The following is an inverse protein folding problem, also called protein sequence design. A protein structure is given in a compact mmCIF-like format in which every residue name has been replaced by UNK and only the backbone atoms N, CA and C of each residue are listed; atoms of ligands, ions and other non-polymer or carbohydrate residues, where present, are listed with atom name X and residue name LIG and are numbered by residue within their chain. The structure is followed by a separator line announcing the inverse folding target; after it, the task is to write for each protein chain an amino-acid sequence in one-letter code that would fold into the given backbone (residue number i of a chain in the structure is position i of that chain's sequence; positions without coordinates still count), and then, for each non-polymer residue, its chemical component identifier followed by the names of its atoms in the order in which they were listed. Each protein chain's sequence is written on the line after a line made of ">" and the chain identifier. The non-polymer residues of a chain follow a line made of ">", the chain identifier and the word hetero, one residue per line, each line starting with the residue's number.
data_IF_333132474664
#
_entry.id   IF_333132474664
#
_cell.length_a   1.000
_cell.length_b   1.000
_cell.length_c   1.000
_cell.angle_alpha   90.00
_cell.angle_beta   90.00
_cell.angle_gamma   90.00
#
_symmetry.space_group_name_H-M   'P 1'
#
loop_
_entity.id
_entity.type
_entity.pdbx_description
1 polymer ?
#
# COMPACT_ATOMS: atom_id res chain seq x y z
N UNK A 1 28.63 -28.90 -11.91
CA UNK A 1 27.84 -27.76 -12.78
C UNK A 1 26.35 -28.54 -12.51
N UNK A 2 25.26 -28.22 -11.97
CA UNK A 2 24.33 -28.90 -11.88
C UNK A 2 23.86 -29.04 -13.62
N UNK A 3 23.47 -30.29 -14.07
CA UNK A 3 22.36 -30.15 -15.70
C UNK A 3 21.47 -29.85 -15.19
N UNK A 4 21.25 -28.15 -14.76
CA UNK A 4 19.31 -27.69 -14.90
C UNK A 4 18.63 -28.77 -16.06
N UNK A 5 18.02 -29.03 -15.76
CA UNK A 5 16.92 -29.61 -16.52
C UNK A 5 15.85 -29.33 -17.27
N UNK A 6 15.12 -29.40 -18.29
CA UNK A 6 13.95 -28.61 -18.93
C UNK A 6 12.62 -28.84 -17.85
N UNK A 7 12.78 -29.60 -16.87
CA UNK A 7 11.95 -29.96 -16.12
C UNK A 7 12.00 -28.82 -14.47
N UNK A 8 13.09 -28.26 -14.45
CA UNK A 8 13.71 -27.79 -13.81
C UNK A 8 13.42 -25.88 -13.96
N UNK A 9 13.48 -25.47 -15.35
CA UNK A 9 13.40 -24.48 -15.60
C UNK A 9 11.93 -24.03 -16.18
N UNK A 10 11.08 -25.33 -16.42
CA UNK A 10 9.60 -25.49 -16.63
C UNK A 10 9.00 -24.96 -15.26
N UNK A 11 9.53 -25.83 -14.10
CA UNK A 11 8.95 -24.98 -12.66
C UNK A 11 9.45 -23.66 -12.67
N UNK A 12 10.74 -23.07 -12.51
CA UNK A 12 10.86 -22.20 -12.40
C UNK A 12 10.11 -20.71 -13.28
N UNK A 13 10.12 -21.08 -14.67
CA UNK A 13 9.17 -20.04 -15.51
C UNK A 13 7.81 -20.02 -15.19
N UNK A 14 6.93 -21.12 -14.21
CA UNK A 14 5.60 -21.38 -14.38
C UNK A 14 5.30 -20.53 -12.85
N UNK A 15 6.23 -20.97 -12.39
CA UNK A 15 6.57 -20.31 -10.76
C UNK A 15 6.88 -18.67 -10.78
N UNK A 16 7.62 -18.06 -11.74
CA UNK A 16 7.88 -16.78 -11.70
C UNK A 16 6.33 -16.13 -12.84
N UNK A 17 5.89 -16.53 -13.37
CA UNK A 17 4.23 -16.72 -14.38
C UNK A 17 3.38 -16.08 -13.23
N UNK A 18 3.59 -17.05 -12.26
CA UNK A 18 2.36 -17.14 -10.94
C UNK A 18 2.60 -15.98 -10.45
N UNK A 19 3.95 -15.54 -10.02
CA UNK A 19 4.24 -14.44 -8.91
C UNK A 19 3.99 -13.28 -9.34
N UNK A 20 3.82 -12.82 -10.96
CA UNK A 20 3.84 -11.59 -11.75
C UNK A 20 2.27 -11.71 -12.32
N UNK A 21 1.60 -12.65 -11.96
CA UNK A 21 0.43 -12.26 -11.80
C UNK A 21 -0.51 -11.96 -10.50
N UNK A 22 0.31 -12.21 -9.39
CA UNK A 22 -0.21 -11.51 -8.13
C UNK A 22 0.56 -10.09 -7.82
N UNK A 23 1.11 -9.18 -8.58
CA UNK A 23 1.75 -8.05 -8.62
C UNK A 23 0.33 -7.16 -9.37
N UNK A 24 0.07 -5.88 -7.78
CA UNK A 24 -1.12 -5.50 -8.04
C UNK A 24 -0.69 -4.58 -9.48
N UNK A 25 -1.66 -4.66 -10.37
CA UNK A 25 -1.86 -3.61 -11.52
C UNK A 25 -0.66 -3.83 -12.28
N UNK A 26 0.29 -4.96 -12.69
CA UNK A 26 1.23 -5.35 -13.15
C UNK A 26 0.77 -6.46 -14.14
N UNK A 27 0.92 -6.67 -15.81
CA UNK A 27 0.45 -7.29 -16.85
C UNK A 27 2.33 -7.60 -16.95
N UNK A 28 1.75 -9.31 -17.22
CA UNK A 28 2.57 -10.24 -17.88
C UNK A 28 3.51 -9.41 -19.33
N UNK A 29 4.50 -9.45 -19.16
CA UNK A 29 5.59 -8.14 -20.06
C UNK A 29 4.95 -9.26 -22.36
N UNK A 30 4.72 -8.63 -22.70
CA UNK A 30 4.69 -9.49 -23.98
C UNK A 30 5.85 -10.14 -24.02
N UNK A 31 7.25 -10.04 -24.25
CA UNK A 31 8.72 -9.90 -24.06
C UNK A 31 8.51 -11.18 -23.78
N UNK A 32 8.07 -11.67 -22.12
CA UNK A 32 7.97 -12.87 -21.48
C UNK A 32 6.55 -13.72 -22.35
N UNK A 33 5.77 -13.34 -22.83
CA UNK A 33 4.86 -14.12 -23.09
C UNK A 33 5.40 -14.74 -24.69
N UNK A 34 6.21 -13.89 -25.45
CA UNK A 34 6.83 -14.23 -26.38
C UNK A 34 7.31 -15.73 -26.14
N UNK A 35 8.64 -15.32 -25.19
CA UNK A 35 8.96 -16.41 -24.52
C UNK A 35 9.07 -17.60 -24.20
N UNK A 36 7.79 -17.83 -23.80
CA UNK A 36 6.51 -18.83 -23.23
C UNK A 36 6.42 -19.89 -24.29
N UNK A 37 6.21 -18.60 -25.75
CA UNK A 37 5.72 -19.31 -26.95
C UNK A 37 6.59 -20.09 -27.41
N UNK A 38 7.83 -19.35 -27.51
CA UNK A 38 8.82 -19.98 -28.25
C UNK A 38 9.49 -20.99 -27.33
N UNK A 39 9.37 -21.43 -25.88
CA UNK A 39 9.60 -22.45 -25.34
C UNK A 39 8.85 -23.37 -25.61
N UNK A 40 7.32 -23.05 -25.90
CA UNK A 40 5.99 -24.13 -25.70
C UNK A 40 6.30 -24.51 -27.61
N UNK A 41 6.35 -23.90 -28.34
CA UNK A 41 7.51 -24.49 -29.77
C UNK A 41 8.27 -25.61 -29.76
N UNK A 42 9.06 -24.97 -29.01
CA UNK A 42 10.42 -26.05 -28.91
C UNK A 42 10.18 -27.37 -28.37
N UNK A 43 9.26 -27.47 -27.30
CA UNK A 43 8.89 -28.33 -26.07
C UNK A 43 7.76 -28.84 -27.74
N UNK A 44 7.11 -28.73 -28.41
CA UNK A 44 5.93 -29.27 -28.81
C UNK A 44 7.08 -30.12 -30.26
N UNK A 45 7.71 -29.25 -30.59
CA UNK A 45 8.71 -30.30 -32.04
C UNK A 45 9.98 -31.20 -30.99
N UNK A 46 10.18 -31.26 -29.68
CA UNK A 46 10.83 -32.64 -28.92
C UNK A 46 12.00 -31.93 -28.41
N UNK A 47 12.64 -31.03 -28.98
CA UNK A 47 13.37 -29.96 -28.92
C UNK A 47 13.88 -29.42 -27.56
N UNK A 48 13.82 -30.27 -26.15
CA UNK A 48 14.18 -29.84 -25.39
C UNK A 48 15.02 -28.95 -24.71
N UNK A 49 16.59 -29.21 -25.37
CA UNK A 49 17.95 -28.04 -25.08
C UNK A 49 17.15 -26.81 -25.35
N UNK A 50 16.81 -27.00 -26.75
CA UNK A 50 16.50 -25.01 -27.41
C UNK A 50 15.26 -24.50 -26.41
N UNK A 51 14.57 -25.87 -26.01
CA UNK A 51 13.32 -25.07 -24.74
C UNK A 51 13.88 -24.63 -23.63
N UNK A 52 15.02 -25.42 -23.34
CA UNK A 52 15.38 -25.02 -21.64
C UNK A 52 16.53 -23.58 -21.77
N UNK A 53 16.91 -23.60 -23.15
CA UNK A 53 17.25 -22.60 -23.79
C UNK A 53 16.39 -20.99 -23.55
N UNK A 54 15.73 -21.19 -23.96
CA UNK A 54 14.47 -20.33 -24.10
C UNK A 54 13.97 -20.40 -22.67
N UNK A 55 13.83 -21.00 -22.05
CA UNK A 55 13.08 -20.84 -20.87
C UNK A 55 14.16 -19.93 -20.11
N UNK A 56 15.58 -20.11 -19.75
CA UNK A 56 16.48 -19.42 -19.27
C UNK A 56 15.91 -17.94 -19.46
N UNK A 57 16.29 -17.69 -20.75
CA UNK A 57 16.10 -16.39 -21.68
C UNK A 57 14.98 -15.67 -20.98
N UNK A 58 14.08 -16.48 -20.84
CA UNK A 58 12.37 -16.26 -20.78
C UNK A 58 12.10 -15.62 -19.13
N UNK A 59 12.94 -16.85 -17.82
CA UNK A 59 13.69 -16.32 -16.50
C UNK A 59 14.17 -14.88 -16.62
N UNK A 60 15.40 -14.55 -17.04
CA UNK A 60 15.98 -13.13 -16.90
C UNK A 60 15.21 -12.45 -17.54
N UNK A 61 14.84 -12.33 -18.63
CA UNK A 61 14.07 -10.95 -19.16
C UNK A 61 12.84 -11.19 -17.89
N UNK A 62 12.35 -11.79 -17.23
CA UNK A 62 10.86 -11.54 -16.71
C UNK A 62 11.28 -11.31 -14.99
N UNK A 63 12.47 -11.91 -14.53
CA UNK A 63 13.16 -11.06 -13.21
C UNK A 63 13.73 -9.99 -13.44
N UNK A 64 14.78 -9.48 -14.88
CA UNK A 64 14.76 -8.15 -15.17
C UNK A 64 13.58 -7.03 -15.16
N UNK A 65 12.53 -7.21 -15.55
CA UNK A 65 11.52 -6.79 -15.74
C UNK A 65 10.59 -6.32 -14.58
N UNK A 66 10.54 -7.59 -13.54
CA UNK A 66 9.68 -8.11 -12.34
C UNK A 66 10.91 -6.82 -11.61
N UNK A 67 11.81 -6.98 -11.53
CA UNK A 67 12.71 -5.86 -10.41
C UNK A 67 13.20 -4.71 -11.34
N UNK A 68 12.88 -4.28 -12.36
CA UNK A 68 13.04 -2.92 -12.77
C UNK A 68 11.67 -2.13 -11.94
N UNK A 69 10.61 -2.63 -12.41
CA UNK A 69 9.23 -2.52 -12.05
C UNK A 69 9.10 -2.47 -10.35
N UNK A 70 9.21 -3.40 -9.57
CA UNK A 70 9.25 -2.92 -8.30
C UNK A 70 10.62 -2.02 -8.05
N UNK A 71 11.41 -1.21 -8.58
CA UNK A 71 12.75 -0.95 -8.00
C UNK A 71 11.74 0.80 -8.36
N UNK A 72 10.96 0.87 -9.42
CA UNK A 72 10.68 2.27 -10.17
C UNK A 72 9.57 2.47 -9.73
N UNK A 73 9.16 1.77 -8.82
CA UNK A 73 7.70 1.96 -8.04
C UNK A 73 8.18 2.48 -6.77
N UNK A 74 9.20 2.91 -6.13
CA UNK A 74 9.61 2.99 -4.55
C UNK A 74 10.84 3.60 -4.63
N UNK A 75 11.66 3.50 -5.72
CA UNK A 75 13.36 4.31 -5.69
C UNK A 75 13.46 5.27 -6.62
N UNK A 76 13.85 6.32 -6.42
CA UNK A 76 13.63 7.58 -7.39
C UNK A 76 14.73 7.15 -8.57
N UNK A 77 14.78 7.67 -9.07
CA UNK A 77 15.93 7.26 -10.48
C UNK A 77 16.63 9.22 -10.42
N UNK A 78 18.12 9.28 -10.07
CA UNK A 78 18.64 10.00 -10.51
C UNK A 78 19.08 10.59 -12.37
N UNK A 79 19.15 12.17 -12.14
CA UNK A 79 18.78 12.33 -13.93
C UNK A 79 20.55 11.92 -14.33
N UNK A 80 20.40 11.13 -15.57
CA UNK A 80 21.58 10.36 -16.35
C UNK A 80 21.64 11.17 -17.42
N UNK A 81 22.61 11.35 -18.29
CA UNK A 81 22.98 11.72 -20.08
C UNK A 81 21.50 11.05 -20.33
N UNK A 82 20.81 12.01 -21.05
CA UNK A 82 19.45 11.44 -22.35
C UNK A 82 18.46 10.96 -20.81
N UNK A 83 18.46 10.89 -19.95
CA UNK A 83 17.31 10.18 -19.02
C UNK A 83 17.32 11.46 -17.84
N UNK A 84 15.91 12.06 -17.93
CA UNK A 84 15.47 13.01 -16.76
C UNK A 84 15.37 12.47 -15.04
N UNK A 85 15.52 13.05 -14.22
CA UNK A 85 15.77 12.53 -13.22
C UNK A 85 13.94 11.77 -13.16
N UNK A 86 13.70 10.71 -12.43
CA UNK A 86 12.03 10.29 -12.14
C UNK A 86 11.46 9.68 -10.60
N UNK A 87 10.73 10.72 -10.33
CA UNK A 87 10.44 10.74 -8.60
C UNK A 87 9.82 8.90 -8.76
N UNK A 88 10.09 8.32 -7.83
CA UNK A 88 9.36 6.96 -7.65
C UNK A 88 7.46 7.73 -7.51
N UNK A 89 6.60 6.92 -7.63
CA UNK A 89 5.29 6.64 -8.17
C UNK A 89 4.30 6.23 -6.28
N UNK A 90 5.36 5.81 -5.27
CA UNK A 90 4.99 5.86 -4.00
C UNK A 90 4.95 7.12 -3.19
N UNK A 91 6.66 7.33 -3.32
CA UNK A 91 6.81 8.87 -3.21
C UNK A 91 5.78 9.93 -3.64
N UNK A 92 5.57 10.19 -5.16
CA UNK A 92 4.48 10.97 -5.68
C UNK A 92 3.27 11.15 -4.49
N UNK A 93 2.83 9.71 -4.18
CA UNK A 93 1.67 8.81 -4.27
C UNK A 93 1.45 9.90 -2.26
N UNK A 94 2.50 9.68 -2.07
CA UNK A 94 2.95 9.98 -0.66
C UNK A 94 2.82 11.32 -0.44
N UNK A 95 3.94 12.30 -1.17
CA UNK A 95 3.99 13.23 -0.99
C UNK A 95 2.94 14.40 -1.38
N UNK A 96 2.09 14.05 -1.94
CA UNK A 96 0.49 14.18 -2.51
C UNK A 96 -0.80 14.59 -1.90
N UNK A 97 -0.53 13.37 -0.59
CA UNK A 97 -1.31 12.89 0.67
C UNK A 97 -0.84 13.94 1.61
N UNK A 98 0.43 14.28 2.05
CA UNK A 98 1.45 14.53 2.82
C UNK A 98 1.05 16.59 2.70
N UNK A 99 0.83 16.74 1.65
CA UNK A 99 1.01 18.44 0.95
C UNK A 99 -0.17 19.14 2.08
N UNK A 100 -0.09 20.47 2.82
CA UNK A 100 -0.59 21.38 3.23
C UNK A 100 -2.27 21.69 2.49
N UNK A 101 -2.16 21.89 1.10
CA UNK A 101 -3.18 22.37 0.55
C UNK A 101 -4.65 21.52 1.23
N UNK A 102 -5.39 22.37 1.38
CA UNK A 102 -6.81 21.74 2.30
C UNK A 102 -7.28 20.25 1.95
N UNK A 103 -7.01 19.09 2.55
CA UNK A 103 -7.57 17.85 2.25
C UNK A 103 -6.18 17.22 2.58
N UNK A 104 -4.81 17.45 3.01
CA UNK A 104 -3.96 16.83 3.78
C UNK A 104 -4.24 15.75 4.83
N UNK A 105 -3.68 14.75 4.39
CA UNK A 105 -3.97 13.57 4.95
C UNK A 105 -3.21 13.47 6.77
N UNK A 106 -3.96 12.84 7.95
CA UNK A 106 -3.77 13.10 9.09
C UNK A 106 -2.06 12.30 9.34
N UNK A 107 -1.59 12.88 9.92
CA UNK A 107 -0.14 11.97 9.88
C UNK A 107 -0.23 10.56 10.41
N UNK A 108 -0.85 10.04 11.35
CA UNK A 108 -0.76 8.54 11.36
C UNK A 108 -1.05 8.04 10.25
N UNK A 109 -1.74 8.49 9.27
CA UNK A 109 -1.97 7.35 7.71
C UNK A 109 -0.98 8.09 7.15
N UNK A 110 0.22 9.17 7.21
CA UNK A 110 1.09 9.31 6.28
C UNK A 110 2.60 8.55 6.75
N UNK A 111 2.50 8.62 8.05
CA UNK A 111 3.56 7.98 8.94
C UNK A 111 3.51 6.58 8.59
N UNK A 112 2.22 5.62 8.32
CA UNK A 112 2.06 4.42 8.40
C UNK A 112 2.29 4.08 6.77
N UNK A 113 1.82 4.98 5.72
CA UNK A 113 2.53 4.39 4.44
C UNK A 113 4.02 4.44 4.26
N UNK A 114 4.41 5.64 4.77
CA UNK A 114 5.96 5.48 5.03
C UNK A 114 6.60 4.61 5.49
N UNK A 115 6.34 3.85 5.98
CA UNK A 115 6.85 2.81 6.87
C UNK A 115 6.80 1.27 5.99
N UNK A 116 5.42 1.33 4.91
CA UNK A 116 5.17 0.17 4.13
C UNK A 116 6.06 0.88 3.05
N UNK A 117 6.06 1.88 2.36
CA UNK A 117 6.94 2.04 1.53
C UNK A 117 9.00 2.07 1.87
N UNK A 118 9.42 2.10 3.51
CA UNK A 118 10.42 1.61 3.81
C UNK A 118 10.21 0.43 3.28
N UNK A 119 10.06 -0.43 4.00
CA UNK A 119 9.69 -1.77 4.00
C UNK A 119 9.97 -1.97 2.62
N UNK A 120 9.47 -1.74 1.39
CA UNK A 120 9.11 -1.79 -0.05
C UNK A 120 11.05 -1.21 -0.23
N UNK A 121 10.97 -0.01 0.03
CA UNK A 121 12.13 0.02 -0.17
C UNK A 121 13.57 -0.83 -0.08
N UNK A 122 13.60 -1.26 1.39
CA UNK A 122 14.76 -2.34 1.69
C UNK A 122 14.42 -3.71 0.78
N UNK A 123 13.33 -4.19 0.79
CA UNK A 123 13.20 -5.41 -0.18
C UNK A 123 13.78 -5.10 -1.71
N UNK A 124 13.39 -4.32 -2.02
CA UNK A 124 14.26 -4.06 -3.87
C UNK A 124 15.49 -3.56 -2.99
N UNK A 125 15.79 -2.75 -2.69
CA UNK A 125 17.55 -2.46 -2.37
C UNK A 125 18.16 -4.24 -2.15
N UNK A 126 17.82 -5.20 -1.73
CA UNK A 126 18.47 -6.59 -1.37
C UNK A 126 18.57 -7.15 -2.40
N UNK A 127 19.60 -7.10 -3.27
CA UNK A 127 20.05 -7.87 -4.41
C UNK A 127 19.96 -9.15 -4.43
N UNK A 128 19.83 -10.24 -3.81
CA UNK A 128 19.21 -11.65 -3.46
C UNK A 128 18.46 -12.01 -4.67
N UNK A 129 18.89 -13.32 -5.27
CA UNK A 129 17.78 -13.41 -6.25
C UNK A 129 16.59 -14.18 -5.47
N UNK A 130 16.83 -14.55 -4.39
CA UNK A 130 15.70 -15.45 -3.67
C UNK A 130 14.79 -14.84 -2.87
N UNK A 131 14.36 -13.44 -3.02
CA UNK A 131 13.65 -12.58 -2.12
C UNK A 131 12.64 -12.02 -2.73
N UNK A 132 11.77 -12.44 -4.44
CA UNK A 132 11.51 -11.88 -5.13
C UNK A 132 9.97 -11.97 -4.59
N UNK A 133 9.18 -13.34 -3.75
CA UNK A 133 8.15 -13.70 -2.75
C UNK A 133 8.23 -12.23 -2.18
N UNK A 134 9.19 -11.60 -1.30
CA UNK A 134 8.82 -10.82 -0.25
C UNK A 134 8.76 -9.10 -1.07
N UNK A 135 8.87 -9.37 -2.30
CA UNK A 135 9.49 -7.90 -2.50
C UNK A 135 7.89 -7.81 -3.16
N UNK A 136 7.42 -8.81 -3.84
CA UNK A 136 6.33 -8.94 -4.23
C UNK A 136 5.02 -8.46 -3.37
N UNK A 137 5.41 -9.04 -2.17
CA UNK A 137 4.43 -8.98 -1.44
C UNK A 137 4.60 -7.70 -0.65
N UNK A 138 5.96 -6.98 -0.01
CA UNK A 138 6.07 -5.72 0.52
C UNK A 138 5.05 -4.69 -0.93
N UNK A 139 5.49 -5.14 -2.29
CA UNK A 139 4.85 -4.21 -2.92
C UNK A 139 3.34 -4.35 -2.79
N UNK A 140 2.79 -5.42 -2.96
CA UNK A 140 1.31 -5.14 -2.51
C UNK A 140 0.49 -4.42 -1.79
N UNK A 141 1.51 -4.99 -0.38
CA UNK A 141 1.01 -4.14 0.73
C UNK A 141 0.98 -3.03 1.25
N UNK A 142 1.98 -2.37 0.46
CA UNK A 142 1.92 -1.17 -0.04
C UNK A 142 0.63 -0.37 -0.87
N UNK A 143 0.26 -1.19 -2.22
CA UNK A 143 -0.69 -0.66 -2.68
C UNK A 143 -1.92 -0.86 -2.06
N UNK A 144 -2.28 -1.60 -1.29
CA UNK A 144 -3.15 -1.91 -0.17
C UNK A 144 -3.06 -0.68 0.99
N UNK A 145 -2.35 -0.43 1.24
CA UNK A 145 -2.09 0.62 2.64
C UNK A 145 -2.65 1.89 1.74
N UNK A 146 -2.60 2.20 0.78
CA UNK A 146 -2.78 3.55 -0.35
C UNK A 146 -3.78 3.71 -0.51
N UNK A 147 -4.68 2.48 -0.63
CA UNK A 147 -6.07 2.22 -0.54
C UNK A 147 -6.34 2.40 0.57
N UNK A 148 -6.87 1.87 1.44
CA UNK A 148 -6.73 1.87 3.02
C UNK A 148 -6.87 3.61 3.02
N UNK A 149 -5.79 3.93 3.43
CA UNK A 149 -5.21 5.29 3.73
C UNK A 149 -6.36 6.40 3.37
N UNK A 150 -6.69 6.17 1.92
CA UNK A 150 -7.89 7.40 0.98
C UNK A 150 -9.34 6.72 1.81
N UNK A 151 -10.04 5.83 2.20
CA UNK A 151 -10.73 5.12 2.89
C UNK A 151 -10.59 5.63 4.49
N UNK A 152 -9.56 5.50 5.78
CA UNK A 152 -9.41 5.94 6.05
C UNK A 152 -9.55 7.78 6.60
N UNK A 153 -8.97 8.25 5.72
CA UNK A 153 -8.96 9.76 5.58
C UNK A 153 -10.64 10.26 5.28
N UNK A 154 -11.57 9.57 4.97
CA UNK A 154 -12.95 9.92 4.63
C UNK A 154 -13.33 9.69 5.63
N UNK A 155 -13.40 8.74 6.06
CA UNK A 155 -13.95 8.43 7.80
C UNK A 155 -13.56 9.47 9.17
N UNK A 156 -12.35 9.64 8.59
CA UNK A 156 -11.89 10.66 9.82
C UNK A 156 -12.31 12.26 9.85
N UNK A 157 -12.34 12.81 7.98
CA UNK A 157 -13.06 14.28 7.53
C UNK A 157 -14.42 14.04 8.13
N UNK A 158 -15.33 12.59 8.02
CA UNK A 158 -16.90 12.60 8.38
C UNK A 158 -16.89 13.23 9.62
N UNK A 159 -16.12 12.05 10.52
CA UNK A 159 -16.22 12.36 12.06
C UNK A 159 -15.56 13.47 12.48
N UNK A 160 -14.62 14.26 12.63
CA UNK A 160 -14.12 15.93 12.31
C UNK A 160 -16.03 17.18 11.84
N UNK A 161 -16.42 16.35 11.01
CA UNK A 161 -17.19 17.23 10.95
C UNK A 161 -18.80 17.05 11.63
N UNK A 162 -19.16 15.47 11.91
CA UNK A 162 -20.02 15.37 12.38
C UNK A 162 -19.42 15.82 14.19
N UNK A 163 -18.59 16.41 14.82
CA UNK A 163 -17.76 16.63 15.52
C UNK A 163 -18.16 18.15 15.82
N UNK A 164 -17.59 18.71 14.85
CA UNK A 164 -17.58 20.21 15.16
C UNK A 164 -19.65 20.80 14.65
N UNK A 165 -20.38 19.80 13.98
CA UNK A 165 -21.84 20.61 14.16
C UNK A 165 -22.04 19.90 15.49
N UNK A 166 -21.90 18.91 16.43
CA UNK A 166 -22.53 18.78 17.82
C UNK A 166 -21.66 20.13 18.12
N UNK A 167 -20.86 20.37 18.48
CA UNK A 167 -20.15 21.25 18.85
C UNK A 167 -20.98 22.83 18.49
N UNK A 168 -20.72 23.26 17.36
CA UNK A 168 -21.46 24.44 16.84
C UNK A 168 -23.43 23.92 17.57
N UNK A 169 -23.78 23.06 17.63
CA UNK A 169 -25.50 22.87 18.23
C UNK A 169 -25.28 23.10 19.65
N UNK A 170 -24.30 22.75 20.36
CA UNK A 170 -23.91 23.15 21.89
C UNK A 170 -24.19 24.48 22.19
N UNK A 171 -23.02 25.16 21.48
CA UNK A 171 -23.08 26.14 21.31
C UNK A 171 -23.95 27.78 21.51
N UNK A 172 -24.36 26.89 19.93
CA UNK A 172 -26.08 27.47 19.86
C UNK A 172 -26.93 27.26 20.71
N UNK A 173 -27.11 26.39 21.14
CA UNK A 173 -28.06 26.26 22.56
C UNK A 173 -27.70 26.96 23.84
N UNK A 174 -26.38 27.61 24.00
CA UNK A 174 -26.02 28.18 24.97
C UNK A 174 -26.25 29.30 25.14
N UNK A 175 -25.84 29.83 23.67
CA UNK A 175 -26.70 31.21 23.52
C UNK A 175 -27.76 32.09 23.42
N UNK A 176 -28.85 30.76 23.05
CA UNK A 176 -30.29 30.95 22.96
C UNK A 176 -30.92 30.90 24.81
N UNK A 177 -29.86 31.42 25.58
CA UNK A 177 -30.30 31.25 26.83
C UNK A 177 -30.90 32.33 27.39
N UNK A 178 -32.76 32.48 27.76
CA UNK A 178 -32.33 34.05 28.68
C UNK A 178 -32.06 34.05 30.37
N UNK A 179 -31.48 35.07 30.32
CA UNK A 179 -30.67 35.05 31.58
C UNK A 179 -31.60 35.09 32.83
N UNK A 180 -31.93 33.97 33.31
CA UNK A 180 -32.32 33.62 34.87
C UNK A 180 -31.38 33.50 35.70
N UNK A 181 -31.30 34.54 36.87
CA UNK A 181 -30.50 33.98 38.15
C UNK A 181 -31.21 32.75 38.73
N UNK A 182 -30.23 31.52 39.20
CA UNK A 182 -30.05 30.84 40.03
C UNK A 182 -28.86 29.58 39.30
N UNK A 183 -28.25 29.24 40.39
CA UNK A 183 -26.86 28.87 40.51
C UNK A 183 -26.51 27.44 39.82
N UNK A 184 -25.39 27.50 38.96
CA UNK A 184 -25.21 26.92 37.69
C UNK A 184 -24.31 25.56 37.73
N UNK A 185 -23.54 26.04 38.58
CA UNK A 185 -22.79 24.44 39.48
C UNK A 185 -23.38 23.01 39.20
N UNK A 186 -24.40 22.70 39.33
CA UNK A 186 -24.71 21.14 39.71
C UNK A 186 -24.88 20.90 38.34
N UNK A 187 -24.96 21.63 37.43
CA UNK A 187 -26.33 21.21 36.11
C UNK A 187 -24.86 21.08 35.16
N UNK A 188 -23.71 21.82 34.76
CA UNK A 188 -22.75 22.08 33.81
C UNK A 188 -21.92 20.86 34.44
N UNK A 189 -21.54 20.33 36.08
CA UNK A 189 -20.54 19.40 36.24
C UNK A 189 -21.39 17.74 35.77
N UNK A 190 -22.81 17.91 36.13
CA UNK A 190 -23.68 16.61 35.55
C UNK A 190 -23.77 16.44 33.60
N UNK A 191 -23.57 17.54 33.34
CA UNK A 191 -23.30 17.50 31.38
C UNK A 191 -22.16 16.78 31.39
N UNK A 192 -20.93 17.75 31.46
CA UNK A 192 -19.40 17.33 32.03
C UNK A 192 -19.50 16.08 31.94
N UNK A 193 -19.83 15.38 33.18
CA UNK A 193 -19.43 14.33 33.91
C UNK A 193 -20.35 13.22 32.97
N UNK A 194 -21.55 13.37 32.42
CA UNK A 194 -22.01 12.48 31.22
C UNK A 194 -21.06 12.55 29.75
N UNK A 195 -20.82 13.68 29.34
CA UNK A 195 -19.85 13.76 28.18
C UNK A 195 -18.41 12.89 28.62
N UNK A 196 -17.93 12.92 29.84
CA UNK A 196 -16.73 12.25 29.95
C UNK A 196 -16.87 11.02 29.97
N UNK A 197 -18.06 10.52 30.42
CA UNK A 197 -18.69 9.00 30.45
C UNK A 197 -19.22 8.79 29.00
N UNK A 198 -19.34 8.99 28.39
CA UNK A 198 -19.72 8.25 27.05
C UNK A 198 -18.61 8.57 26.23
N UNK A 199 -17.40 9.74 26.32
CA UNK A 199 -16.10 9.34 25.96
C UNK A 199 -15.36 8.12 26.32
N UNK A 200 -15.00 7.69 27.27
CA UNK A 200 -14.96 6.49 28.29
C UNK A 200 -15.68 5.47 27.72
N UNK A 201 -16.39 5.12 27.28
CA UNK A 201 -17.81 4.43 27.03
C UNK A 201 -16.89 4.12 25.51
N UNK A 202 -16.88 5.31 24.93
CA UNK A 202 -16.39 5.27 23.03
C UNK A 202 -15.00 4.54 23.40
N UNK A 203 -13.84 5.16 24.16
CA UNK A 203 -12.76 4.56 24.03
C UNK A 203 -12.50 2.54 24.56
N UNK A 204 -13.38 2.41 25.38
CA UNK A 204 -13.99 1.39 25.78
C UNK A 204 -14.59 0.18 24.69
N UNK A 205 -15.33 0.64 23.83
CA UNK A 205 -15.71 0.15 23.09
C UNK A 205 -14.45 0.18 21.54
N UNK A 206 -13.39 1.09 21.36
CA UNK A 206 -12.86 1.13 20.81
C UNK A 206 -11.94 -0.07 20.70
N UNK A 207 -11.29 -0.16 21.62
CA UNK A 207 -10.10 -1.05 22.47
C UNK A 207 -10.98 -2.57 22.25
N UNK A 208 -12.18 -2.23 22.50
CA UNK A 208 -12.90 -3.76 22.31
C UNK A 208 -12.88 -4.49 21.17
N UNK A 209 -13.20 -3.42 20.12
CA UNK A 209 -13.12 -3.52 18.60
C UNK A 209 -12.08 -3.72 18.05
N UNK A 210 -10.97 -3.60 18.41
CA UNK A 210 -9.15 -3.51 18.32
C UNK A 210 -8.53 -4.94 18.95
N UNK A 211 -9.15 -5.18 19.99
CA UNK A 211 -9.23 -6.82 19.91
C UNK A 211 -10.02 -7.92 19.10
N UNK A 212 -10.79 -7.48 18.45
CA UNK A 212 -11.53 -8.38 17.89
C UNK A 212 -10.96 -8.59 15.75
N UNK A 213 -10.01 -8.01 15.76
CA UNK A 213 -9.24 -7.31 14.87
C UNK A 213 -10.35 -6.99 13.49
N UNK A 214 -11.56 -5.87 13.81
CA UNK A 214 -11.90 -5.30 13.05
C UNK A 214 -10.94 -3.73 12.82
#
# INVERSE_FOLDING_TARGET
>A
MENVTFGDVKTQVVELAGMMKTVSGFRLPDAFQEGLKIMASFVKDGKLNEATKAGKSCLETGRGILRAFLRNSVLDQEERPGKPAKVARFNVDIKRRASDQDGAYDGDIIARLEKFRGTLEEAVKTETNGVFIQRVSAYNAMVEALKGADVQQKQLDRTRLETQRQKMKTTELLDKRPASTKPVNVRVENILAKEVEVQKRANEAKELLDLIGV
#
